data_IF_591222332231
#
_entry.id   IF_591222332231
#
_cell.length_a   1.000
_cell.length_b   1.000
_cell.length_c   1.000
_cell.angle_alpha   90.00
_cell.angle_beta   90.00
_cell.angle_gamma   90.00
#
_symmetry.space_group_name_H-M   'P 1'
#
loop_
_entity.id
_entity.type
_entity.pdbx_description
1 polymer ?
#
# COMPACT_ATOMS: atom_id res chain seq x y z
N UNK A 1 8.65 4.80 -11.86
CA UNK A 1 7.76 5.59 -11.22
C UNK A 1 7.25 6.49 -11.91
N UNK A 2 5.58 7.11 -11.69
CA UNK A 2 4.98 8.15 -12.00
C UNK A 2 4.03 8.23 -10.90
N UNK A 3 4.46 9.29 -10.14
CA UNK A 3 3.41 10.09 -9.44
C UNK A 3 2.45 10.89 -9.81
N UNK A 4 1.01 10.55 -9.19
CA UNK A 4 -0.08 11.31 -9.72
C UNK A 4 -0.59 12.07 -8.69
N UNK A 5 -1.02 13.21 -8.53
CA UNK A 5 -1.87 14.23 -7.85
C UNK A 5 -3.50 13.98 -8.06
N UNK A 6 -4.39 13.36 -7.36
CA UNK A 6 -5.65 13.03 -7.68
C UNK A 6 -6.60 13.24 -6.16
N UNK A 7 -7.20 14.24 -6.48
CA UNK A 7 -8.27 14.33 -5.46
C UNK A 7 -7.45 15.06 -3.90
N UNK A 8 -6.65 15.95 -4.33
CA UNK A 8 -5.14 16.24 -3.52
C UNK A 8 -4.21 14.95 -2.65
N UNK A 9 -4.51 13.86 -2.96
CA UNK A 9 -3.61 12.64 -2.52
C UNK A 9 -2.96 12.33 -3.71
N UNK A 10 -1.44 11.85 -3.16
CA UNK A 10 -0.67 11.41 -4.22
C UNK A 10 -0.31 9.82 -4.01
N UNK A 11 -0.79 9.13 -5.97
CA UNK A 11 -0.93 7.60 -6.51
C UNK A 11 0.50 7.81 -7.02
N UNK A 12 0.81 6.69 -7.22
CA UNK A 12 2.31 6.21 -7.76
C UNK A 12 1.91 4.78 -8.48
N UNK A 13 1.94 4.96 -9.76
CA UNK A 13 1.99 4.07 -10.87
C UNK A 13 2.97 3.62 -11.38
N UNK A 14 3.82 2.79 -11.49
CA UNK A 14 5.23 1.84 -11.79
C UNK A 14 4.73 0.67 -12.79
N UNK A 15 5.55 1.20 -14.25
CA UNK A 15 5.36 0.11 -15.00
C UNK A 15 7.20 -0.76 -15.18
N UNK A 16 7.14 -1.96 -15.20
CA UNK A 16 7.98 -2.68 -15.17
C UNK A 16 8.49 -3.26 -16.86
N UNK A 17 9.29 -4.04 -16.67
CA UNK A 17 9.62 -4.66 -17.62
C UNK A 17 10.06 -4.10 -18.95
N UNK A 18 10.63 -2.59 -18.99
CA UNK A 18 10.51 -2.01 -20.39
C UNK A 18 11.74 -2.15 -20.69
N UNK A 19 11.64 -1.81 -22.53
CA UNK A 19 13.24 -2.07 -23.21
C UNK A 19 13.54 -0.73 -22.90
N UNK A 20 12.61 0.81 -22.96
CA UNK A 20 13.22 1.90 -23.31
C UNK A 20 12.12 2.53 -22.22
N UNK A 21 12.86 4.05 -21.30
CA UNK A 21 12.51 4.67 -20.81
C UNK A 21 12.73 6.27 -21.46
N UNK A 22 11.20 7.07 -22.23
CA UNK A 22 11.07 7.72 -23.06
C UNK A 22 11.08 9.20 -22.15
N UNK A 23 11.54 9.59 -20.81
CA UNK A 23 10.59 10.23 -19.98
C UNK A 23 12.10 10.51 -19.16
N UNK A 24 12.39 11.47 -18.38
CA UNK A 24 13.25 12.23 -16.90
C UNK A 24 12.63 11.81 -16.12
N UNK A 25 13.68 12.16 -14.37
CA UNK A 25 13.16 11.97 -13.14
C UNK A 25 13.01 14.38 -13.10
N UNK A 26 11.36 14.63 -12.58
CA UNK A 26 11.24 15.44 -12.86
C UNK A 26 10.34 15.96 -13.67
N UNK A 27 10.25 14.80 -14.70
CA UNK A 27 9.53 15.37 -16.15
C UNK A 27 7.77 15.50 -15.86
N UNK A 28 7.35 16.63 -15.91
CA UNK A 28 5.97 16.23 -15.96
C UNK A 28 5.36 15.81 -17.36
N UNK A 29 4.23 14.37 -17.26
CA UNK A 29 3.60 14.49 -18.66
C UNK A 29 2.20 14.27 -18.47
N UNK A 30 1.71 13.99 -19.56
CA UNK A 30 0.09 13.95 -19.74
C UNK A 30 -0.72 12.46 -20.03
N UNK A 31 -1.48 12.58 -19.86
CA UNK A 31 -2.46 11.34 -20.09
C UNK A 31 -2.26 11.09 -21.80
N UNK A 32 -2.06 9.70 -22.14
CA UNK A 32 -1.53 9.71 -23.49
C UNK A 32 -0.42 9.68 -24.07
N UNK A 33 0.54 10.98 -23.36
CA UNK A 33 2.12 10.87 -23.57
C UNK A 33 2.89 9.52 -23.50
N UNK A 34 3.97 9.02 -24.59
CA UNK A 34 4.74 8.18 -24.80
C UNK A 34 5.77 8.62 -23.45
N UNK A 35 5.40 7.41 -22.42
CA UNK A 35 6.56 7.71 -21.29
C UNK A 35 7.50 6.21 -21.69
N UNK A 36 7.82 5.30 -22.33
CA UNK A 36 8.29 4.16 -22.31
C UNK A 36 8.13 3.33 -23.39
N UNK A 37 8.80 1.92 -23.76
CA UNK A 37 8.39 1.10 -24.52
C UNK A 37 8.66 -0.04 -23.35
N UNK A 38 7.88 -1.38 -23.85
CA UNK A 38 7.48 -2.74 -23.25
C UNK A 38 8.98 -3.76 -23.60
N UNK A 39 9.64 -4.08 -22.34
CA UNK A 39 10.07 -4.97 -23.48
C UNK A 39 10.10 -6.50 -22.32
N UNK A 40 11.16 -6.77 -22.16
CA UNK A 40 11.90 -8.19 -21.25
C UNK A 40 12.77 -8.07 -20.25
N UNK A 41 13.12 -6.82 -19.29
CA UNK A 41 13.78 -6.87 -18.63
C UNK A 41 13.82 -6.57 -17.50
N UNK A 42 14.58 -7.30 -16.58
CA UNK A 42 14.35 -8.66 -15.39
C UNK A 42 14.65 -9.97 -15.20
N UNK A 43 14.46 -10.54 -14.21
CA UNK A 43 14.97 -11.80 -14.20
C UNK A 43 14.13 -12.92 -14.40
N UNK A 44 14.29 -13.95 -15.57
CA UNK A 44 13.97 -14.84 -16.08
C UNK A 44 12.80 -14.65 -16.59
N UNK A 45 13.29 -13.21 -17.30
CA UNK A 45 12.10 -12.83 -19.04
C UNK A 45 13.10 -13.09 -20.11
N UNK A 46 12.15 -13.23 -21.36
CA UNK A 46 12.81 -12.40 -22.89
C UNK A 46 11.85 -12.69 -23.34
N UNK A 47 12.07 -12.69 -24.61
CA UNK A 47 10.92 -11.87 -25.80
C UNK A 47 9.77 -12.65 -25.90
N UNK A 48 9.98 -13.73 -25.91
CA UNK A 48 8.38 -14.44 -25.86
C UNK A 48 7.70 -14.36 -24.59
N UNK A 49 8.14 -13.66 -23.24
CA UNK A 49 7.53 -13.22 -22.48
C UNK A 49 7.34 -11.97 -22.13
N UNK A 50 7.45 -11.01 -23.05
CA UNK A 50 7.67 -9.82 -22.86
C UNK A 50 6.38 -9.04 -22.72
N UNK A 51 6.42 -8.27 -21.44
CA UNK A 51 4.88 -7.42 -21.50
C UNK A 51 4.72 -6.50 -20.54
N UNK A 52 3.97 -5.91 -19.69
CA UNK A 52 3.99 -4.52 -18.87
C UNK A 52 3.42 -5.23 -17.98
N UNK A 53 4.52 -4.84 -16.97
CA UNK A 53 3.96 -5.21 -15.27
C UNK A 53 3.59 -3.95 -14.96
N UNK A 54 2.26 -3.61 -14.49
CA UNK A 54 1.96 -2.38 -13.94
C UNK A 54 1.03 -2.36 -12.53
N UNK A 55 1.54 -1.36 -11.47
CA UNK A 55 1.15 -1.15 -10.76
C UNK A 55 0.02 0.06 -10.43
N UNK A 56 -0.69 0.11 -9.66
CA UNK A 56 -0.97 1.90 -8.73
C UNK A 56 -1.14 1.66 -7.89
N UNK A 57 -0.39 2.26 -6.88
CA UNK A 57 -0.31 1.99 -5.67
C UNK A 57 -0.49 3.14 -4.57
N UNK A 58 -0.48 2.85 -3.63
CA UNK A 58 -0.57 3.67 -2.84
C UNK A 58 0.80 3.85 -1.16
N UNK A 59 1.53 4.98 -0.84
CA UNK A 59 2.86 4.44 -0.09
C UNK A 59 2.12 5.01 1.65
N UNK A 60 3.10 3.67 2.43
CA UNK A 60 2.88 3.66 3.39
C UNK A 60 4.23 4.64 4.30
N UNK A 61 5.10 4.94 4.09
CA UNK A 61 6.38 6.23 4.77
C UNK A 61 7.13 6.67 4.03
N UNK A 62 7.42 8.06 4.07
CA UNK A 62 8.16 8.80 3.31
C UNK A 62 9.44 8.01 4.02
N UNK A 63 9.74 7.57 5.16
CA UNK A 63 11.49 7.59 5.52
C UNK A 63 11.61 5.93 5.69
N UNK A 64 10.68 5.31 4.54
CA UNK A 64 11.05 3.82 4.33
C UNK A 64 12.21 3.59 4.16
N UNK A 65 13.84 4.00 3.54
CA UNK A 65 14.81 4.28 3.08
C UNK A 65 15.48 3.39 4.49
N UNK A 66 15.24 4.33 6.00
CA UNK A 66 15.82 4.82 7.42
C UNK A 66 15.32 3.15 7.94
N UNK A 67 13.07 2.95 7.38
CA UNK A 67 13.53 1.39 7.91
C UNK A 67 13.74 0.40 7.47
N UNK A 68 14.14 0.59 6.36
CA UNK A 68 14.54 -1.01 5.78
C UNK A 68 16.07 -0.93 5.72
N UNK A 69 16.79 -0.15 6.61
CA UNK A 69 18.47 -0.26 6.69
C UNK A 69 18.62 -0.98 8.16
N UNK A 70 17.54 -0.27 8.79
CA UNK A 70 17.15 -0.79 10.24
C UNK A 70 16.70 -2.70 10.31
N UNK A 71 16.21 -3.50 8.90
CA UNK A 71 15.05 -3.91 9.32
C UNK A 71 15.68 -5.16 8.14
N UNK A 72 16.89 -4.88 7.49
CA UNK A 72 17.32 -5.47 6.39
C UNK A 72 18.66 -5.54 5.84
N UNK A 73 19.08 -6.57 5.57
CA UNK A 73 20.80 -6.71 5.18
C UNK A 73 21.25 -6.53 3.96
N UNK A 74 20.50 -6.70 2.79
CA UNK A 74 20.20 -5.98 1.82
C UNK A 74 20.38 -4.72 0.87
N UNK A 75 20.65 -4.14 0.47
CA UNK A 75 20.63 -3.05 0.05
C UNK A 75 19.42 -2.78 -0.51
N UNK A 76 18.98 -1.22 -0.12
CA UNK A 76 17.88 -0.68 -0.56
C UNK A 76 17.92 -0.44 -2.60
N UNK A 77 17.24 -1.06 -3.36
CA UNK A 77 17.73 -0.31 -4.89
C UNK A 77 16.72 0.57 -5.38
N UNK A 78 15.54 0.70 -4.66
CA UNK A 78 14.74 1.32 -5.26
C UNK A 78 13.85 2.68 -4.05
N UNK A 79 14.92 2.97 -3.49
CA UNK A 79 14.70 4.26 -2.53
C UNK A 79 13.37 3.87 -1.92
N UNK A 80 12.67 5.28 -1.59
CA UNK A 80 11.21 5.15 -1.56
C UNK A 80 10.09 4.34 -2.23
N UNK A 81 10.34 3.79 -3.26
CA UNK A 81 9.04 3.46 -4.17
C UNK A 81 9.60 2.22 -4.26
N UNK A 82 10.51 1.36 -3.06
CA UNK A 82 10.41 -0.11 -3.62
C UNK A 82 9.05 -0.62 -2.80
N UNK A 83 9.07 -1.93 -3.51
CA UNK A 83 7.41 -2.34 -3.27
C UNK A 83 6.86 -2.90 -1.94
N UNK A 84 7.94 -2.69 -0.83
CA UNK A 84 7.39 -3.62 0.73
C UNK A 84 6.42 -1.63 0.80
N UNK A 85 7.16 -0.46 0.49
CA UNK A 85 6.16 0.71 1.10
C UNK A 85 5.60 1.20 0.34
N UNK A 86 5.39 0.33 -1.12
CA UNK A 86 3.82 0.44 -1.84
C UNK A 86 2.37 -0.53 -1.58
N UNK A 87 1.57 0.03 -1.52
CA UNK A 87 0.16 -1.04 -1.07
C UNK A 87 -0.37 -0.74 -2.48
N UNK A 88 -0.54 -1.65 -3.66
CA UNK A 88 -1.18 -1.73 -4.88
C UNK A 88 -2.44 -2.49 -4.52
N UNK A 89 -3.03 -1.58 -5.30
CA UNK A 89 -4.87 -1.82 -5.64
C UNK A 89 -4.77 -2.52 -6.63
N UNK A 90 -5.93 -3.39 -7.27
CA UNK A 90 -6.57 -4.19 -7.95
C UNK A 90 -6.69 -3.32 -9.47
N UNK A 91 -5.72 -2.54 -10.02
CA UNK A 91 -5.81 -2.06 -11.23
C UNK A 91 -6.21 -2.52 -12.31
N UNK A 92 -6.53 -3.60 -12.48
CA UNK A 92 -7.10 -4.56 -13.67
C UNK A 92 -8.64 -3.88 -13.58
N UNK A 93 -9.21 -4.37 -12.28
CA UNK A 93 -10.40 -3.85 -11.69
C UNK A 93 -10.91 -2.48 -11.76
N UNK A 94 -10.04 -1.75 -11.04
CA UNK A 94 -10.23 -0.59 -11.03
C UNK A 94 -10.20 0.25 -12.78
N UNK A 95 -9.34 -0.31 -13.61
CA UNK A 95 -9.51 -0.24 -14.86
C UNK A 95 -10.64 0.04 -15.82
N UNK A 96 -11.36 -1.50 -15.46
CA UNK A 96 -12.52 -2.22 -16.02
C UNK A 96 -13.85 -1.41 -15.47
N UNK A 97 -13.71 -0.81 -14.23
CA UNK A 97 -14.73 -0.22 -13.56
C UNK A 97 -14.95 1.69 -13.93
N UNK A 98 -13.79 1.74 -14.10
CA UNK A 98 -13.35 3.35 -14.31
C UNK A 98 -14.04 3.38 -16.18
N UNK A 99 -13.89 3.04 -16.40
CA UNK A 99 -14.33 2.90 -18.03
C UNK A 99 -16.25 2.76 -18.05
N UNK A 100 -16.88 1.96 -16.80
CA UNK A 100 -18.42 2.10 -17.17
C UNK A 100 -18.66 3.57 -16.34
N UNK A 101 -17.61 3.74 -15.39
CA UNK A 101 -17.95 4.94 -14.14
C UNK A 101 -17.14 5.83 -14.25
N UNK A 102 -16.59 6.80 -15.29
CA UNK A 102 -15.45 7.29 -15.72
C UNK A 102 -15.16 8.41 -14.77
N UNK A 103 -16.24 8.70 -13.46
CA UNK A 103 -15.84 10.15 -12.39
C UNK A 103 -15.32 8.67 -11.39
N UNK A 104 -15.33 7.40 -11.13
CA UNK A 104 -15.07 6.60 -10.26
C UNK A 104 -13.17 7.19 -9.92
N UNK A 105 -13.58 7.78 -8.64
CA UNK A 105 -12.18 8.24 -7.91
C UNK A 105 -11.46 6.73 -7.33
N UNK A 106 -10.20 6.97 -7.05
CA UNK A 106 -9.90 5.83 -6.18
C UNK A 106 -9.68 6.10 -4.96
N UNK A 107 -10.45 6.65 -3.70
CA UNK A 107 -11.01 6.40 -2.51
C UNK A 107 -12.59 5.87 -2.87
N UNK A 108 -13.41 6.05 -3.90
CA UNK A 108 -14.57 5.46 -3.80
C UNK A 108 -14.40 4.08 -4.62
N UNK A 109 -13.30 3.78 -5.32
CA UNK A 109 -12.79 2.07 -5.24
C UNK A 109 -12.86 1.78 -4.33
N UNK A 110 -11.94 1.79 -3.85
CA UNK A 110 -11.54 1.61 -2.69
C UNK A 110 -12.33 1.33 -1.22
N UNK A 111 -13.35 2.46 -1.10
CA UNK A 111 -14.47 2.65 -0.34
C UNK A 111 -15.53 0.48 -0.35
N UNK A 112 -15.70 0.29 -1.55
CA UNK A 112 -16.39 -0.62 -2.36
C UNK A 112 -14.94 -1.88 -1.41
N UNK A 113 -14.28 -2.08 -1.36
CA UNK A 113 -12.82 -3.02 -0.79
C UNK A 113 -13.84 -3.64 0.35
N UNK A 114 -13.40 -5.08 0.57
CA UNK A 114 -13.91 -5.79 2.01
C UNK A 114 -12.38 -5.57 2.83
N UNK A 115 -13.18 -4.75 3.75
CA UNK A 115 -12.43 -5.12 5.05
C UNK A 115 -12.02 -6.58 5.71
N UNK A 116 -11.40 -7.10 5.18
CA UNK A 116 -10.10 -8.27 5.77
C UNK A 116 -9.55 -8.40 7.47
N UNK A 117 -9.00 -7.51 7.67
CA UNK A 117 -8.35 -7.18 8.79
C UNK A 117 -8.03 -5.65 8.99
N UNK A 118 -7.87 -5.49 10.81
CA UNK A 118 -7.75 -4.30 11.15
C UNK A 118 -7.01 -4.19 12.48
N UNK A 119 -5.70 -3.41 12.18
CA UNK A 119 -4.47 -3.26 13.25
C UNK A 119 -4.75 -1.68 13.82
N UNK A 120 -4.53 -1.73 15.09
CA UNK A 120 -4.26 -0.45 15.73
C UNK A 120 -2.93 -0.04 15.86
N UNK A 121 -2.71 0.71 15.62
CA UNK A 121 -1.01 1.11 15.82
C UNK A 121 -1.27 2.23 16.99
N UNK A 122 -0.29 2.57 17.47
CA UNK A 122 0.29 3.82 18.80
C UNK A 122 0.07 5.23 17.40
N UNK A 123 -0.44 5.94 18.53
CA UNK A 123 -0.35 7.31 17.99
C UNK A 123 1.15 8.19 17.54
N UNK A 124 1.60 8.49 16.64
CA UNK A 124 2.85 9.05 16.20
C UNK A 124 2.81 9.88 15.44
N UNK A 125 3.59 11.28 15.14
CA UNK A 125 4.12 12.01 14.67
C UNK A 125 4.54 11.88 12.60
N UNK A 126 4.66 10.53 12.59
CA UNK A 126 5.14 9.75 11.63
C UNK A 126 4.14 8.51 11.17
N UNK A 127 2.96 9.17 11.92
CA UNK A 127 2.21 8.28 10.82
C UNK A 127 1.95 9.09 9.51
N UNK A 128 1.90 8.72 8.17
CA UNK A 128 2.10 9.69 6.81
C UNK A 128 0.76 8.89 6.42
N UNK A 129 0.76 8.18 6.26
CA UNK A 129 -0.93 7.56 6.01
C UNK A 129 -1.69 8.56 6.01
N UNK A 130 -2.41 9.20 7.02
CA UNK A 130 -2.80 10.02 7.38
C UNK A 130 -3.16 11.57 6.45
N UNK A 131 -1.54 11.85 6.22
CA UNK A 131 -1.22 13.06 5.59
C UNK A 131 -1.28 12.60 4.18
N UNK A 132 -1.05 11.82 3.72
CA UNK A 132 -1.36 11.56 2.34
C UNK A 132 -2.52 11.10 1.56
N UNK A 133 -3.21 10.44 2.59
CA UNK A 133 -4.81 9.98 2.47
C UNK A 133 -5.31 10.54 3.32
N UNK A 134 -5.85 11.97 3.61
CA UNK A 134 -6.81 12.33 4.27
C UNK A 134 -8.12 11.31 4.64
N UNK A 135 -7.98 11.22 2.85
CA UNK A 135 -10.17 10.71 2.66
C UNK A 135 -9.99 9.35 3.87
N UNK A 136 -9.01 8.73 4.04
CA UNK A 136 -9.79 7.30 4.71
C UNK A 136 -9.60 7.34 6.08
N UNK A 137 -9.62 9.02 7.03
CA UNK A 137 -9.62 9.13 8.29
C UNK A 137 -10.93 9.55 8.31
N UNK A 138 -11.81 8.64 8.86
CA UNK A 138 -13.49 8.72 9.04
C UNK A 138 -13.69 9.19 10.45
N UNK A 139 -12.94 9.22 11.23
CA UNK A 139 -13.29 9.62 13.09
C UNK A 139 -11.99 10.14 13.28
N UNK A 140 -12.05 11.74 13.43
CA UNK A 140 -10.83 12.59 13.77
C UNK A 140 -11.47 12.87 15.38
N UNK A 141 -10.36 12.36 15.90
CA UNK A 141 -10.23 12.43 17.25
C UNK A 141 -8.86 13.54 17.86
N UNK A 142 -9.36 14.67 18.13
CA UNK A 142 -8.16 14.94 18.64
C UNK A 142 -7.02 14.55 19.94
N UNK A 143 -7.55 14.10 20.46
CA UNK A 143 -7.02 13.05 21.53
C UNK A 143 -7.12 11.82 21.76
N UNK A 144 -6.84 10.83 20.15
CA UNK A 144 -6.53 10.14 19.59
C UNK A 144 -5.22 10.08 20.50
N UNK A 145 -5.40 8.47 21.15
CA UNK A 145 -4.39 7.56 21.35
C UNK A 145 -3.70 6.29 20.81
N UNK A 146 -4.22 6.38 19.97
CA UNK A 146 -3.89 4.55 18.87
C UNK A 146 -4.79 5.35 17.33
N UNK A 147 -4.76 4.65 16.36
CA UNK A 147 -5.20 4.53 15.38
C UNK A 147 -5.57 3.10 14.80
N UNK A 148 -6.69 2.64 14.93
CA UNK A 148 -6.98 1.87 14.10
C UNK A 148 -7.16 1.78 12.58
N UNK A 149 -6.32 1.12 11.94
CA UNK A 149 -6.52 1.11 9.99
C UNK A 149 -7.41 -0.18 9.90
N UNK A 150 -8.20 0.05 8.67
CA UNK A 150 -8.60 -1.64 7.73
C UNK A 150 -7.82 -1.95 6.81
N UNK A 151 -7.62 -3.05 6.49
CA UNK A 151 -7.30 -3.54 5.29
C UNK A 151 -7.74 -4.33 4.13
N UNK A 152 -7.35 -4.45 3.67
CA UNK A 152 -7.94 -5.41 2.50
C UNK A 152 -6.92 -6.60 2.12
N UNK A 153 -7.94 -7.32 1.66
CA UNK A 153 -6.94 -9.31 2.18
C UNK A 153 -5.30 -8.97 1.32
N UNK A 154 -5.53 -8.10 0.27
CA UNK A 154 -3.89 -7.88 -0.04
C UNK A 154 -2.99 -7.29 0.99
N UNK A 155 -3.74 -6.26 1.78
CA UNK A 155 -2.52 -5.39 2.16
C UNK A 155 -3.02 -3.99 2.25
N UNK A 156 -3.94 -4.14 1.23
CA UNK A 156 -4.23 -2.32 1.12
C UNK A 156 -4.90 -1.69 2.44
N UNK A 157 -4.49 -0.49 2.61
CA UNK A 157 -5.22 0.47 3.32
C UNK A 157 -6.88 1.17 3.14
N UNK A 158 -7.24 1.31 3.73
CA UNK A 158 -9.27 1.09 3.30
C UNK A 158 -9.32 2.21 3.99
N UNK A 159 -9.85 2.14 5.49
CA UNK A 159 -10.27 3.47 6.63
C UNK A 159 -8.85 3.53 7.72
N UNK A 160 -8.95 4.76 8.18
CA UNK A 160 -8.16 5.03 9.41
C UNK A 160 -9.49 6.05 10.11
N UNK A 161 -9.07 4.86 11.42
CA UNK A 161 -10.09 5.74 12.98
C UNK A 161 -9.32 5.65 14.28
N UNK A 162 -9.57 7.02 14.74
CA UNK A 162 -9.01 7.30 15.90
C UNK A 162 -9.61 5.96 17.22
N UNK A 163 -8.80 6.15 17.93
CA UNK A 163 -9.47 5.28 19.19
C UNK A 163 -8.86 5.92 20.46
N UNK A 164 -9.41 5.71 21.78
CA UNK A 164 -9.11 6.66 22.96
C UNK A 164 -8.13 5.55 23.95
N UNK A 165 -8.32 4.38 23.19
CA UNK A 165 -7.43 3.71 24.09
C UNK A 165 -5.92 3.48 23.58
N UNK A 166 -4.60 3.74 24.29
CA UNK A 166 -3.37 3.64 23.97
C UNK A 166 -3.08 2.22 23.94
N UNK A 167 -2.42 2.15 22.11
CA UNK A 167 -1.21 0.57 22.52
C UNK A 167 -0.07 0.81 22.44
N UNK A 168 1.04 -0.35 23.09
CA UNK A 168 2.32 -0.06 22.76
C UNK A 168 3.10 -0.48 21.62
N UNK A 169 2.29 -1.31 21.10
CA UNK A 169 2.37 -1.65 19.82
C UNK A 169 1.62 -2.25 18.82
N UNK A 170 1.81 -2.42 17.20
CA UNK A 170 0.85 -2.78 16.56
C UNK A 170 -0.09 -4.19 16.98
N UNK A 171 -1.31 -4.13 17.05
CA UNK A 171 -1.99 -4.89 17.55
C UNK A 171 -3.33 -5.45 16.64
N UNK A 172 -3.29 -6.10 16.30
CA UNK A 172 -4.35 -7.18 15.66
C UNK A 172 -5.66 -6.64 16.59
N UNK A 173 -6.98 -6.33 15.91
CA UNK A 173 -7.97 -5.69 16.56
C UNK A 173 -9.18 -6.64 15.99
N UNK A 174 -9.15 -6.77 14.48
CA UNK A 174 -10.29 -7.74 13.92
C UNK A 174 -9.43 -8.58 12.79
N UNK A 175 -9.70 -9.97 12.39
CA UNK A 175 -9.05 -10.46 10.97
C UNK A 175 -10.79 -11.26 10.75
N UNK A 176 -11.08 -11.00 9.66
CA UNK A 176 -12.35 -11.87 8.69
C UNK A 176 -12.33 -13.60 9.19
N UNK A 177 -13.39 -14.10 9.80
CA UNK A 177 -13.07 -15.33 9.72
C UNK A 177 -12.86 -16.22 8.27
N UNK A 178 -12.29 -17.33 7.99
CA UNK A 178 -11.65 -17.89 7.03
C UNK A 178 -11.43 -19.22 7.63
N UNK A 179 -11.60 -20.36 6.71
CA UNK A 179 -11.34 -21.34 6.83
C UNK A 179 -10.24 -21.92 6.84
N UNK A 180 -9.32 -21.28 5.60
CA UNK A 180 -8.09 -20.90 5.07
C UNK A 180 -7.30 -20.61 6.36
N UNK A 181 -5.94 -20.94 6.52
CA UNK A 181 -4.92 -19.86 7.40
C UNK A 181 -4.77 -18.61 6.68
N UNK A 182 -4.47 -18.00 7.35
CA UNK A 182 -4.78 -15.93 7.26
C UNK A 182 -3.36 -15.78 6.49
N UNK A 183 -1.92 -16.73 6.71
CA UNK A 183 -0.87 -16.56 5.59
C UNK A 183 -0.92 -17.10 4.75
N UNK A 184 -1.89 -17.75 4.02
CA UNK A 184 -2.13 -17.68 2.59
C UNK A 184 -3.01 -16.92 1.77
N UNK A 185 -3.28 -15.95 2.46
CA UNK A 185 -4.37 -14.66 2.06
C UNK A 185 -4.05 -13.35 2.33
N UNK A 186 -3.06 -13.24 3.09
CA UNK A 186 -2.73 -11.90 3.28
C UNK A 186 -0.89 -11.44 3.63
N UNK A 187 -0.33 -12.75 2.69
CA UNK A 187 0.98 -12.15 2.32
C UNK A 187 2.12 -12.80 3.58
N UNK A 188 1.11 -13.30 4.01
CA UNK A 188 2.34 -13.52 5.66
C UNK A 188 2.28 -12.29 6.26
N UNK A 189 1.41 -11.80 6.82
CA UNK A 189 1.02 -10.36 7.15
C UNK A 189 0.59 -10.95 8.58
N UNK A 190 -0.74 -11.57 8.86
CA UNK A 190 -1.44 -12.23 9.86
C UNK A 190 -1.12 -14.14 9.52
N UNK A 191 -1.27 -14.51 10.28
CA UNK A 191 -1.46 -16.23 10.17
C UNK A 191 -2.77 -16.84 11.73
N UNK A 192 -3.02 -18.31 11.23
CA UNK A 192 -3.64 -18.43 12.63
C UNK A 192 -5.07 -18.64 11.26
N UNK A 193 -6.16 -18.92 12.03
CA UNK A 193 -7.75 -19.17 11.90
C UNK A 193 -8.91 -18.77 12.70
N UNK A 194 -9.67 -18.28 12.25
CA UNK A 194 -10.61 -17.55 12.71
C UNK A 194 -10.14 -16.29 14.59
N UNK A 195 -10.52 -16.88 15.73
CA UNK A 195 -10.52 -16.58 16.84
C UNK A 195 -8.97 -16.23 17.52
N UNK A 196 -7.93 -17.28 16.52
CA UNK A 196 -6.73 -17.69 16.53
C UNK A 196 -5.87 -16.87 15.60
N UNK A 197 -6.23 -15.79 14.76
CA UNK A 197 -5.42 -14.81 14.11
C UNK A 197 -4.52 -14.31 14.40
N UNK A 198 -3.20 -14.02 13.96
CA UNK A 198 -2.32 -12.51 14.88
C UNK A 198 -1.73 -12.51 14.04
N UNK A 199 -0.99 -11.55 14.64
CA UNK A 199 -0.10 -10.72 13.22
C UNK A 199 1.23 -11.53 13.20
N UNK A 200 2.23 -11.76 11.91
CA UNK A 200 3.16 -12.57 12.47
C UNK A 200 4.33 -11.09 12.71
N UNK A 201 5.64 -11.64 12.65
CA UNK A 201 7.27 -11.11 12.68
C UNK A 201 6.92 -10.09 11.70
N UNK A 202 6.66 -10.36 10.38
CA UNK A 202 6.47 -9.69 9.34
C UNK A 202 5.29 -8.82 9.22
N UNK A 203 4.19 -9.00 9.14
CA UNK A 203 3.03 -8.22 9.83
C UNK A 203 3.14 -6.96 10.63
N UNK A 204 4.16 -7.32 11.84
CA UNK A 204 4.37 -6.64 12.99
C UNK A 204 5.17 -5.57 12.83
N UNK A 205 6.58 -5.93 11.59
CA UNK A 205 7.64 -5.36 11.13
C UNK A 205 6.95 -4.60 9.89
N UNK A 206 5.67 -4.66 9.03
CA UNK A 206 5.33 -3.73 8.32
C UNK A 206 4.08 -3.06 9.08
N UNK A 207 3.36 -3.13 10.00
CA UNK A 207 2.88 -2.39 11.03
C UNK A 207 3.39 -1.06 11.29
N UNK A 208 4.97 -1.78 11.79
CA UNK A 208 5.66 -0.33 12.33
C UNK A 208 5.98 0.55 11.14
N UNK A 209 6.22 0.36 10.08
CA UNK A 209 6.59 1.20 8.74
C UNK A 209 5.45 2.49 8.60
N UNK A 210 3.86 2.03 9.25
CA UNK A 210 3.37 2.81 8.90
C UNK A 210 3.55 3.82 9.89
N UNK A 211 4.09 4.10 11.00
CA UNK A 211 4.53 4.84 12.02
C UNK A 211 5.82 5.13 12.56
N UNK A 212 6.62 4.94 11.09
CA UNK A 212 8.30 4.91 11.62
C UNK A 212 8.81 6.54 11.10
N UNK A 213 9.91 7.08 11.71
CA UNK A 213 10.32 6.44 13.31
C UNK A 213 9.41 6.52 14.44
N UNK A 214 10.11 6.00 15.35
CA UNK A 214 9.12 6.22 16.49
C UNK A 214 9.07 7.47 16.82
#
# INVERSE_FOLDING_TARGET
MIEHDWDGSPYYSLYGHLSEIAVSVGQRVNRGERIARVGYTGEGLNQARAHVHLELNLMFNRDFESWHDRNFRDPNHNGIYNGINLAGLDIARFFLEHEKRPDLSVPQFLAEEETFYKVTVPDSPHFDLRKFYPWMVKNVSANAKSWEISFARSGVPLEIEARSEPVLQPTLTYAKKSAIDCAYLTRGELAGRGDHAHLTENGMRLMRLLIWPE
#
